data_IF_096172035249
#
_entry.id   IF_096172035249
#
_cell.length_a   1.000
_cell.length_b   1.000
_cell.length_c   1.000
_cell.angle_alpha   90.00
_cell.angle_beta   90.00
_cell.angle_gamma   90.00
#
_symmetry.space_group_name_H-M   'P 1'
#
loop_
_entity.id
_entity.type
_entity.pdbx_description
1 polymer ?
#
# COMPACT_ATOMS: atom_id res chain seq x y z
N UNK A 1 -70.24 -21.89 49.53
CA UNK A 1 -70.23 -20.81 47.64
C UNK A 1 -71.01 -19.52 48.40
N UNK A 2 -70.20 -18.44 47.72
CA UNK A 2 -70.84 -17.07 48.16
C UNK A 2 -70.26 -16.43 49.54
N UNK A 3 -69.41 -15.20 49.26
CA UNK A 3 -68.99 -14.33 49.43
C UNK A 3 -69.93 -12.82 49.86
N UNK A 4 -69.75 -12.44 51.00
CA UNK A 4 -70.28 -10.79 51.10
C UNK A 4 -69.64 -10.15 52.56
N UNK A 5 -69.12 -9.69 52.52
CA UNK A 5 -68.62 -7.57 52.06
C UNK A 5 -68.70 -6.81 52.98
N UNK A 6 -67.14 -6.78 54.04
CA UNK A 6 -67.17 -5.84 54.94
C UNK A 6 -66.85 -4.53 54.23
N UNK A 7 -67.71 -3.50 54.94
CA UNK A 7 -67.12 -2.60 54.64
C UNK A 7 -67.13 -1.12 55.14
N UNK A 8 -65.41 -0.82 55.69
CA UNK A 8 -65.21 0.24 56.24
C UNK A 8 -64.12 1.52 55.72
N UNK A 9 -64.35 2.17 55.00
CA UNK A 9 -63.53 3.09 55.11
C UNK A 9 -62.21 3.66 55.91
N UNK A 10 -61.27 4.17 55.03
CA UNK A 10 -60.64 5.71 55.62
C UNK A 10 -59.45 6.52 54.63
N UNK A 11 -59.80 7.75 54.59
CA UNK A 11 -58.49 8.43 54.66
C UNK A 11 -57.71 8.31 53.32
N UNK A 12 -57.67 9.36 51.93
CA UNK A 12 -56.46 9.71 51.48
C UNK A 12 -56.19 11.11 52.08
N UNK A 13 -55.07 11.31 52.66
CA UNK A 13 -54.01 12.10 52.50
C UNK A 13 -52.91 12.00 52.01
N UNK A 14 -53.10 13.49 50.98
CA UNK A 14 -52.34 13.76 50.18
C UNK A 14 -51.14 14.06 51.37
N UNK A 15 -49.68 14.04 50.85
CA UNK A 15 -48.78 15.06 50.67
C UNK A 15 -48.21 15.84 49.52
N UNK A 16 -48.20 17.05 49.32
CA UNK A 16 -47.50 17.44 48.15
C UNK A 16 -46.14 17.46 48.88
N UNK A 17 -45.46 17.32 47.56
CA UNK A 17 -43.73 18.31 47.39
C UNK A 17 -42.46 17.48 47.11
N UNK A 18 -41.62 17.76 46.43
CA UNK A 18 -40.53 17.77 46.25
C UNK A 18 -40.02 16.79 45.41
N UNK A 19 -39.58 17.05 44.20
CA UNK A 19 -38.40 16.89 43.27
C UNK A 19 -37.57 15.16 43.62
N UNK A 20 -37.35 15.14 41.98
CA UNK A 20 -36.70 14.32 41.57
C UNK A 20 -35.48 14.39 40.07
N UNK A 21 -34.98 14.89 40.21
CA UNK A 21 -34.12 15.03 38.46
C UNK A 21 -33.18 14.30 39.18
N UNK A 22 -33.43 13.22 38.62
CA UNK A 22 -32.66 11.73 38.42
C UNK A 22 -32.76 11.00 37.47
N UNK A 23 -33.72 11.22 36.33
CA UNK A 23 -33.63 10.48 35.41
C UNK A 23 -33.06 10.57 33.75
N UNK A 24 -32.65 12.14 33.48
CA UNK A 24 -32.17 13.03 32.54
C UNK A 24 -30.34 12.49 32.28
N UNK A 25 -29.58 11.64 33.28
CA UNK A 25 -28.24 11.20 33.44
C UNK A 25 -27.73 10.13 32.26
N UNK A 26 -28.07 9.18 32.81
CA UNK A 26 -28.52 7.81 32.11
C UNK A 26 -28.51 7.72 30.87
N UNK A 27 -29.07 8.77 29.87
CA UNK A 27 -29.59 8.71 28.58
C UNK A 27 -28.71 9.42 27.44
N UNK A 28 -27.57 10.26 28.59
CA UNK A 28 -26.36 11.09 27.98
C UNK A 28 -25.52 10.08 27.65
N UNK A 29 -25.33 9.46 28.90
CA UNK A 29 -24.20 8.58 28.87
C UNK A 29 -23.80 7.15 27.68
N UNK A 30 -24.70 7.03 27.12
CA UNK A 30 -25.01 5.93 26.09
C UNK A 30 -24.77 6.71 25.05
N UNK A 31 -24.98 7.38 24.86
CA UNK A 31 -25.13 8.93 23.85
C UNK A 31 -24.17 8.90 23.21
N UNK A 32 -22.81 9.11 23.99
CA UNK A 32 -21.57 9.80 24.55
C UNK A 32 -20.90 8.36 23.46
N UNK A 33 -20.99 6.98 24.29
CA UNK A 33 -20.47 6.19 24.31
C UNK A 33 -20.38 5.76 22.82
N UNK A 34 -21.80 5.84 22.27
CA UNK A 34 -22.22 5.01 20.80
C UNK A 34 -21.21 6.47 19.96
N UNK A 35 -21.51 7.36 20.35
CA UNK A 35 -20.38 8.85 19.34
C UNK A 35 -19.00 8.52 19.06
N UNK A 36 -18.56 7.45 20.57
CA UNK A 36 -16.82 7.50 21.22
C UNK A 36 -16.70 5.94 19.94
N UNK A 37 -17.68 5.31 19.35
CA UNK A 37 -17.49 4.12 19.17
C UNK A 37 -17.60 4.31 17.44
N UNK A 38 -18.53 5.03 17.48
CA UNK A 38 -18.33 6.00 15.73
C UNK A 38 -17.47 6.54 15.31
N UNK A 39 -16.91 7.30 16.23
CA UNK A 39 -15.35 8.40 16.32
C UNK A 39 -14.31 7.44 15.37
N UNK A 40 -14.24 6.25 16.29
CA UNK A 40 -13.66 5.00 16.46
C UNK A 40 -13.24 4.41 15.14
N UNK A 41 -14.55 3.92 15.00
CA UNK A 41 -14.45 3.04 13.17
C UNK A 41 -14.40 4.00 12.32
N UNK A 42 -14.82 5.54 12.21
CA UNK A 42 -14.40 6.41 11.23
C UNK A 42 -12.92 6.74 11.06
N UNK A 43 -12.05 6.43 12.44
CA UNK A 43 -10.69 6.55 12.27
C UNK A 43 -9.80 5.28 11.52
N UNK A 44 -10.92 4.03 11.99
CA UNK A 44 -10.50 2.88 11.75
C UNK A 44 -10.36 2.78 10.29
N UNK A 45 -11.78 3.30 10.08
CA UNK A 45 -11.71 2.97 8.28
C UNK A 45 -10.69 4.61 7.17
N UNK A 46 -10.32 5.48 8.28
CA UNK A 46 -9.93 6.50 7.77
C UNK A 46 -8.35 5.32 7.42
N UNK A 47 -8.03 4.64 8.67
CA UNK A 47 -6.46 4.05 8.46
C UNK A 47 -6.75 2.80 7.09
N UNK A 48 -7.37 2.02 7.29
CA UNK A 48 -7.43 1.09 6.40
C UNK A 48 -7.75 1.70 4.93
N UNK A 49 -8.43 2.80 4.48
CA UNK A 49 -8.48 3.63 3.63
C UNK A 49 -7.54 4.36 2.87
N UNK A 50 -6.35 5.03 3.97
CA UNK A 50 -5.10 5.05 3.87
C UNK A 50 -4.18 4.11 3.42
N UNK A 51 -4.00 2.55 3.91
CA UNK A 51 -3.60 1.67 3.64
C UNK A 51 -3.69 0.95 2.61
N UNK A 52 -5.16 1.18 2.09
CA UNK A 52 -5.53 0.70 0.89
C UNK A 52 -5.05 1.97 -0.17
N UNK A 53 -4.83 3.26 -0.30
CA UNK A 53 -4.99 4.40 -1.06
C UNK A 53 -2.84 3.98 -1.13
N UNK A 54 -2.35 3.56 -0.14
CA UNK A 54 -0.63 3.24 -0.10
C UNK A 54 -0.51 1.76 -0.71
N UNK A 55 -1.62 0.85 -0.32
CA UNK A 55 -1.64 -0.28 -1.35
C UNK A 55 -1.83 -0.27 -3.26
N UNK A 56 -2.70 0.79 -3.55
CA UNK A 56 -2.88 0.95 -4.70
C UNK A 56 -2.09 2.04 -5.27
N UNK A 57 -1.28 2.52 -4.68
CA UNK A 57 0.13 3.39 -5.22
C UNK A 57 1.11 2.16 -4.79
N UNK A 58 1.05 1.08 -5.00
CA UNK A 58 1.98 -0.25 -5.46
C UNK A 58 1.38 -1.01 -6.00
N UNK A 59 -0.05 -0.49 -6.45
CA UNK A 59 0.18 -1.41 -8.06
C UNK A 59 0.10 -0.46 -8.90
N UNK A 60 1.19 0.50 -9.13
CA UNK A 60 1.75 0.56 -10.90
C UNK A 60 1.98 -0.36 -11.38
N UNK A 61 1.55 -0.40 -12.67
CA UNK A 61 1.13 -1.44 -13.49
C UNK A 61 1.86 -2.10 -13.47
N UNK A 62 2.42 -3.25 -13.89
CA UNK A 62 3.61 -4.04 -14.23
C UNK A 62 4.93 -3.97 -14.89
N UNK A 63 4.54 -2.67 -15.91
CA UNK A 63 5.57 -1.60 -17.19
C UNK A 63 6.14 -0.92 -16.33
N UNK A 64 6.02 -0.49 -15.03
CA UNK A 64 6.76 0.51 -14.49
C UNK A 64 7.91 0.07 -13.55
N UNK A 65 7.81 -1.43 -13.71
CA UNK A 65 8.42 -2.06 -12.57
C UNK A 65 9.85 -2.54 -13.16
N UNK A 66 10.79 -2.31 -12.49
CA UNK A 66 12.51 -2.02 -13.22
C UNK A 66 12.50 -3.52 -13.42
N UNK A 67 11.81 -4.40 -12.37
CA UNK A 67 12.37 -6.53 -12.38
C UNK A 67 11.61 -7.16 -13.25
N UNK A 68 11.07 -6.58 -14.05
CA UNK A 68 10.05 -6.97 -15.03
C UNK A 68 11.30 -7.22 -16.65
N UNK A 69 10.83 -8.27 -17.31
CA UNK A 69 11.34 -8.46 -18.48
C UNK A 69 10.64 -8.15 -19.72
N UNK A 70 10.41 -7.36 -21.21
CA UNK A 70 9.11 -8.09 -21.82
C UNK A 70 9.35 -9.09 -22.90
N UNK A 71 8.46 -9.40 -23.30
CA UNK A 71 8.68 -10.72 -23.99
C UNK A 71 9.59 -10.28 -25.32
N UNK A 72 10.17 -9.38 -25.45
CA UNK A 72 10.99 -9.32 -26.86
C UNK A 72 12.18 -8.96 -26.17
N UNK A 73 12.16 -9.20 -24.82
CA UNK A 73 14.02 -9.20 -24.11
C UNK A 73 14.48 -10.34 -24.25
N UNK A 74 15.78 -10.19 -25.09
CA UNK A 74 16.39 -11.71 -25.14
C UNK A 74 18.05 -11.21 -24.86
N UNK A 75 18.89 -12.18 -24.54
CA UNK A 75 20.73 -11.83 -24.42
C UNK A 75 21.12 -11.70 -25.87
N UNK A 76 20.78 -11.90 -26.87
CA UNK A 76 20.66 -11.53 -28.81
C UNK A 76 20.72 -9.85 -28.94
N UNK A 77 19.65 -9.22 -27.92
CA UNK A 77 19.16 -8.01 -28.30
C UNK A 77 20.32 -7.29 -28.39
N UNK A 78 20.52 -6.18 -29.76
CA UNK A 78 21.25 -5.14 -29.70
C UNK A 78 20.53 -3.62 -29.65
N UNK A 79 20.65 -3.43 -28.58
CA UNK A 79 19.87 -2.21 -27.73
C UNK A 79 20.77 -0.67 -27.80
N UNK A 80 21.68 -0.95 -28.48
CA UNK A 80 22.78 0.23 -29.19
C UNK A 80 23.43 -0.38 -30.23
N UNK A 81 23.68 0.76 -31.16
CA UNK A 81 23.95 0.09 -32.99
C UNK A 81 25.58 0.52 -32.96
N UNK A 82 25.69 1.46 -32.09
CA UNK A 82 27.67 1.64 -31.73
C UNK A 82 28.16 0.72 -31.22
N UNK A 83 29.06 0.12 -31.84
CA UNK A 83 30.24 -1.16 -31.22
C UNK A 83 31.79 -0.08 -30.66
N UNK A 84 31.69 -0.65 -29.52
CA UNK A 84 32.93 -0.03 -28.56
C UNK A 84 33.64 -0.28 -29.47
N UNK A 85 34.69 0.22 -29.98
CA UNK A 85 36.56 -0.13 -30.17
C UNK A 85 37.06 0.66 -29.57
N UNK A 86 37.02 1.61 -28.28
CA UNK A 86 37.85 2.18 -27.68
C UNK A 86 37.81 3.78 -28.09
N UNK A 87 37.75 4.28 -28.98
CA UNK A 87 37.73 5.77 -29.30
C UNK A 87 36.51 6.48 -29.14
N UNK A 88 35.40 5.50 -29.17
CA UNK A 88 33.73 6.40 -29.63
C UNK A 88 33.03 6.07 -27.65
N UNK A 89 34.01 5.72 -26.64
CA UNK A 89 33.37 5.22 -25.10
C UNK A 89 32.34 6.52 -25.21
N UNK A 90 32.61 7.52 -25.06
CA UNK A 90 31.31 8.49 -24.93
C UNK A 90 30.23 8.72 -25.34
N UNK A 91 30.04 8.60 -26.55
CA UNK A 91 29.01 8.33 -27.47
C UNK A 91 28.13 7.10 -26.97
N UNK A 92 29.22 5.99 -27.60
CA UNK A 92 28.61 4.90 -26.50
C UNK A 92 27.89 4.36 -25.50
N UNK A 93 28.48 4.90 -24.29
CA UNK A 93 28.00 5.41 -23.02
C UNK A 93 26.72 6.14 -22.83
N UNK A 94 26.73 7.12 -23.79
CA UNK A 94 24.88 8.17 -23.91
C UNK A 94 24.26 7.31 -24.12
N UNK A 95 25.05 6.95 -25.26
CA UNK A 95 23.84 5.47 -26.30
C UNK A 95 23.00 4.29 -25.08
N UNK A 96 24.07 3.77 -24.57
CA UNK A 96 23.78 2.75 -23.57
C UNK A 96 22.87 3.28 -22.52
N UNK A 97 23.42 4.57 -21.59
CA UNK A 97 22.16 4.94 -20.66
C UNK A 97 20.92 4.93 -21.13
N UNK A 98 21.13 6.00 -22.59
CA UNK A 98 19.66 6.13 -23.14
C UNK A 98 18.84 4.68 -23.65
N UNK A 99 19.29 4.22 -23.73
CA UNK A 99 18.75 2.81 -24.11
C UNK A 99 18.41 2.09 -22.94
N UNK A 100 18.94 1.82 -22.18
CA UNK A 100 18.52 1.28 -20.67
C UNK A 100 17.36 1.85 -19.99
N UNK A 101 17.24 3.32 -19.98
CA UNK A 101 16.49 4.08 -19.57
C UNK A 101 15.20 4.01 -20.15
N UNK A 102 14.90 3.91 -21.25
CA UNK A 102 14.00 3.50 -22.05
C UNK A 102 13.52 2.18 -21.96
N UNK A 103 14.29 1.36 -21.35
CA UNK A 103 13.82 -0.02 -21.21
C UNK A 103 13.54 -0.27 -19.78
N UNK A 104 13.84 0.53 -18.54
CA UNK A 104 13.45 1.01 -17.31
C UNK A 104 14.21 0.02 -16.95
N UNK A 105 15.78 0.37 -17.63
CA UNK A 105 16.66 -0.67 -16.40
C UNK A 105 18.21 -0.36 -16.46
N UNK A 106 17.83 1.15 -16.73
CA UNK A 106 19.06 2.03 -16.06
C UNK A 106 19.69 1.62 -14.65
N UNK A 107 18.37 1.49 -13.33
CA UNK A 107 18.44 1.50 -11.73
C UNK A 107 19.63 0.37 -12.06
N UNK A 108 19.81 -0.80 -12.85
CA UNK A 108 20.91 -2.33 -12.49
C UNK A 108 22.02 -1.62 -13.03
N UNK A 109 22.47 -0.43 -13.47
CA UNK A 109 24.01 -0.28 -13.51
C UNK A 109 24.09 0.81 -12.59
N UNK A 110 23.75 1.95 -12.34
CA UNK A 110 23.96 3.28 -11.99
C UNK A 110 23.77 3.20 -10.03
N UNK A 111 22.81 1.84 -9.61
CA UNK A 111 22.99 1.63 -8.60
C UNK A 111 22.24 2.03 -7.57
N UNK A 112 20.99 3.05 -8.07
CA UNK A 112 19.67 3.36 -8.06
C UNK A 112 18.96 2.32 -7.42
N UNK A 113 18.50 0.83 -8.32
CA UNK A 113 18.17 -0.18 -7.68
C UNK A 113 19.19 -1.18 -7.11
N UNK A 114 18.89 -1.45 -5.89
CA UNK A 114 19.85 -1.71 -5.03
C UNK A 114 19.80 -3.34 -5.03
N UNK A 115 20.87 -4.00 -4.97
CA UNK A 115 21.03 -5.46 -4.92
C UNK A 115 20.36 -5.70 -3.80
N UNK A 116 19.92 -7.04 -4.02
CA UNK A 116 18.41 -7.66 -2.39
C UNK A 116 19.38 -8.46 -1.86
N UNK A 117 19.32 -9.47 -0.53
CA UNK A 117 19.60 -9.86 -0.05
C UNK A 117 19.31 -11.52 -0.70
N UNK A 118 20.50 -12.67 -0.96
CA UNK A 118 20.75 -13.90 -1.38
C UNK A 118 19.13 -14.36 -0.52
N UNK A 119 18.45 -13.94 0.69
CA UNK A 119 17.20 -14.66 0.57
C UNK A 119 15.84 -13.95 0.60
N UNK A 120 16.07 -12.65 0.13
CA UNK A 120 15.19 -12.61 -0.36
C UNK A 120 14.04 -13.10 -1.80
N UNK A 121 12.68 -13.24 -1.85
CA UNK A 121 12.21 -13.36 -2.90
C UNK A 121 12.35 -13.13 -4.69
N UNK A 122 12.68 -11.42 -3.97
CA UNK A 122 13.27 -10.85 -5.19
C UNK A 122 14.73 -11.04 -5.60
N UNK A 123 15.78 -12.03 -5.30
CA UNK A 123 16.80 -11.70 -5.79
C UNK A 123 17.30 -12.26 -7.26
N UNK A 124 16.05 -13.40 -7.41
CA UNK A 124 16.15 -14.48 -8.36
C UNK A 124 15.78 -13.51 -10.00
N UNK A 125 14.54 -12.73 -9.19
CA UNK A 125 14.39 -12.02 -10.39
C UNK A 125 15.32 -10.91 -11.04
N UNK A 126 15.73 -10.03 -10.11
CA UNK A 126 17.09 -9.29 -9.79
C UNK A 126 18.19 -9.74 -10.50
N UNK A 127 18.30 -10.72 -10.54
CA UNK A 127 19.58 -11.25 -10.51
C UNK A 127 19.47 -12.14 -12.30
N UNK A 128 18.30 -12.58 -12.74
CA UNK A 128 17.79 -12.41 -13.90
C UNK A 128 18.16 -11.04 -14.92
N UNK A 129 17.37 -10.21 -14.58
CA UNK A 129 17.49 -8.91 -14.92
C UNK A 129 18.92 -8.35 -15.46
N UNK A 130 19.62 -8.33 -14.02
CA UNK A 130 21.38 -8.19 -14.28
C UNK A 130 21.79 -8.70 -15.18
N UNK A 131 21.90 -9.94 -15.09
CA UNK A 131 22.38 -10.83 -16.32
C UNK A 131 22.01 -10.61 -17.92
N UNK A 132 20.53 -10.20 -17.69
CA UNK A 132 19.84 -9.25 -19.26
C UNK A 132 20.38 -8.49 -19.43
N UNK A 133 20.74 -7.16 -18.46
CA UNK A 133 21.33 -6.21 -18.70
C UNK A 133 23.21 -6.27 -19.29
N UNK A 134 24.03 -7.56 -18.51
CA UNK A 134 25.31 -7.27 -18.58
C UNK A 134 25.38 -8.12 -20.18
N UNK A 135 24.28 -8.76 -20.95
CA UNK A 135 24.39 -9.29 -22.01
C UNK A 135 24.60 -8.47 -22.94
N UNK A 136 23.42 -7.52 -22.73
CA UNK A 136 23.37 -6.37 -23.82
C UNK A 136 25.09 -5.50 -23.68
N UNK A 137 25.10 -4.95 -22.84
CA UNK A 137 26.31 -4.14 -22.53
C UNK A 137 27.98 -5.00 -23.36
N UNK A 138 27.58 -6.02 -23.10
CA UNK A 138 28.74 -7.01 -23.63
C UNK A 138 29.00 -7.14 -25.42
N UNK A 139 27.50 -7.04 -25.68
CA UNK A 139 27.47 -7.69 -27.07
C UNK A 139 28.15 -6.61 -28.02
N UNK A 140 28.14 -5.31 -27.46
CA UNK A 140 29.28 -4.14 -28.27
C UNK A 140 30.73 -3.95 -29.08
N UNK A 141 30.73 -4.87 -27.87
CA UNK A 141 32.60 -5.21 -27.99
C UNK A 141 33.00 -6.38 -28.97
N UNK A 142 33.56 -5.75 -30.17
CA UNK A 142 34.45 -6.47 -31.17
C UNK A 142 35.64 -6.95 -30.69
N UNK A 143 35.89 -8.40 -29.89
CA UNK A 143 37.21 -8.60 -29.44
C UNK A 143 37.72 -9.09 -30.73
N UNK A 144 38.81 -8.27 -31.19
CA UNK A 144 39.99 -8.31 -32.33
C UNK A 144 41.02 -9.34 -31.47
#
# INVERSE_FOLDING_TARGET
MVKKGGKMKNLNVTPDDGGSVARSTRNSMIAEDLEVARAQQQLNRRFEASEVRGSMLKNTDSFDNPLVLHSSDHPGLTIVSHILDGTNYNSWSIAMKISLDAKNKLGLVDGSLLRPSEDDLSFRIWSRCNSMVKSWILKPTRIL
#
